data_IF_247737707259
#
_entry.id   IF_247737707259
#
_cell.length_a   1.000
_cell.length_b   1.000
_cell.length_c   1.000
_cell.angle_alpha   90.00
_cell.angle_beta   90.00
_cell.angle_gamma   90.00
#
_symmetry.space_group_name_H-M   'P 1'
#
loop_
_entity.id
_entity.type
_entity.pdbx_description
1 polymer ?
#
# COMPACT_ATOMS: atom_id res chain seq x y z
N UNK A 1 -33.05 10.77 -38.70
CA UNK A 1 -32.30 12.01 -38.67
C UNK A 1 -32.66 12.90 -37.16
N UNK A 2 -31.27 12.82 -36.75
CA UNK A 2 -31.39 13.66 -35.46
C UNK A 2 -30.07 13.18 -34.67
N UNK A 3 -29.08 13.48 -34.66
CA UNK A 3 -27.42 13.51 -34.04
C UNK A 3 -27.56 14.30 -32.88
N UNK A 4 -27.60 14.71 -31.89
CA UNK A 4 -27.97 15.36 -30.44
C UNK A 4 -26.06 15.38 -30.35
N UNK A 5 -25.60 16.57 -30.85
CA UNK A 5 -23.94 17.10 -30.62
C UNK A 5 -24.16 17.78 -29.20
N UNK A 6 -23.05 17.39 -27.85
CA UNK A 6 -23.17 18.29 -27.32
C UNK A 6 -22.05 19.18 -27.38
N UNK A 7 -21.84 20.59 -27.13
CA UNK A 7 -20.98 21.25 -27.30
C UNK A 7 -20.39 21.98 -26.35
N UNK A 8 -18.63 21.86 -26.13
CA UNK A 8 -18.38 22.17 -25.40
C UNK A 8 -17.59 23.87 -25.10
N UNK A 9 -17.80 24.52 -24.09
CA UNK A 9 -17.77 25.91 -23.88
C UNK A 9 -16.26 25.56 -22.96
N UNK A 10 -14.99 25.94 -23.65
CA UNK A 10 -13.78 26.17 -22.78
C UNK A 10 -13.28 27.60 -22.83
N UNK A 11 -13.32 28.49 -21.77
CA UNK A 11 -12.66 29.55 -21.36
C UNK A 11 -12.55 29.33 -19.78
N UNK A 12 -11.50 30.13 -19.64
CA UNK A 12 -11.28 30.01 -18.08
C UNK A 12 -10.33 30.72 -17.69
N UNK A 13 -9.61 31.68 -18.00
CA UNK A 13 -8.67 32.23 -17.83
C UNK A 13 -7.31 31.75 -16.86
N UNK A 14 -6.29 32.16 -17.33
CA UNK A 14 -4.78 32.14 -16.79
C UNK A 14 -4.57 33.21 -16.18
N UNK A 15 -4.51 33.86 -14.92
CA UNK A 15 -3.90 35.13 -14.77
C UNK A 15 -2.88 34.84 -13.61
N UNK A 16 -1.83 34.74 -13.55
CA UNK A 16 -0.57 35.56 -12.44
C UNK A 16 -0.81 34.91 -11.21
N UNK A 17 0.43 34.41 -11.39
CA UNK A 17 1.37 33.73 -10.06
C UNK A 17 2.82 34.35 -10.24
N UNK A 18 3.70 35.28 -9.78
CA UNK A 18 4.39 36.17 -9.66
C UNK A 18 5.21 34.93 -8.63
N UNK A 19 5.81 34.57 -9.07
CA UNK A 19 7.24 33.65 -8.14
C UNK A 19 8.41 34.70 -7.08
N UNK A 20 8.45 34.75 -5.83
CA UNK A 20 9.12 35.43 -5.15
C UNK A 20 9.60 34.14 -3.83
N UNK A 21 10.59 33.25 -4.08
CA UNK A 21 11.18 32.80 -3.10
C UNK A 21 12.50 33.66 -2.45
N UNK A 22 11.95 33.72 -1.07
CA UNK A 22 13.64 33.39 -0.55
C UNK A 22 13.07 33.43 1.06
N UNK A 23 13.10 32.26 1.65
CA UNK A 23 13.27 32.01 3.42
C UNK A 23 15.13 32.01 2.98
N UNK A 24 15.06 32.96 4.24
CA UNK A 24 16.22 33.47 5.05
C UNK A 24 16.10 32.94 6.35
N UNK A 25 16.89 31.73 6.61
CA UNK A 25 16.68 31.42 7.97
C UNK A 25 17.79 32.25 8.48
N UNK A 26 18.25 32.76 9.81
CA UNK A 26 19.34 33.31 10.48
C UNK A 26 19.07 33.07 11.89
N UNK A 27 19.77 31.43 12.67
CA UNK A 27 19.92 31.13 13.61
C UNK A 27 20.86 32.21 13.92
N UNK A 28 20.97 32.32 15.64
CA UNK A 28 21.54 32.66 16.42
C UNK A 28 22.72 33.47 16.55
N UNK A 29 22.53 34.81 16.73
CA UNK A 29 23.73 35.87 16.90
C UNK A 29 24.22 36.71 18.71
N UNK A 30 24.06 35.67 19.56
CA UNK A 30 24.40 36.95 20.74
C UNK A 30 25.56 37.51 20.83
N UNK A 31 25.26 38.58 21.26
CA UNK A 31 26.68 39.25 21.89
C UNK A 31 26.33 40.39 22.73
N UNK A 32 27.30 40.98 23.92
CA UNK A 32 26.91 41.40 24.93
C UNK A 32 26.78 43.02 24.71
N UNK A 33 26.59 43.82 25.40
CA UNK A 33 26.54 45.20 25.65
C UNK A 33 25.50 46.22 25.70
N UNK A 34 26.11 46.73 27.12
CA UNK A 34 25.87 48.30 27.91
C UNK A 34 24.63 48.26 28.44
N UNK A 35 24.63 48.69 29.90
CA UNK A 35 23.72 49.12 30.60
C UNK A 35 23.45 50.31 30.35
N UNK A 36 22.09 50.97 30.33
CA UNK A 36 21.76 52.39 30.35
C UNK A 36 20.76 52.47 31.32
N UNK A 37 20.41 53.68 31.86
CA UNK A 37 19.19 53.53 33.17
C UNK A 37 17.79 54.38 33.19
N UNK A 38 17.13 53.99 33.73
CA UNK A 38 15.68 54.89 34.10
C UNK A 38 14.72 54.83 33.08
N UNK A 39 13.84 53.96 33.55
CA UNK A 39 12.40 54.33 33.05
C UNK A 39 10.98 53.76 34.00
N UNK A 40 10.13 54.17 34.47
CA UNK A 40 9.51 53.77 35.21
C UNK A 40 8.25 53.48 34.54
N UNK A 41 8.27 52.42 34.08
CA UNK A 41 6.58 52.05 33.21
C UNK A 41 5.65 51.10 34.35
N UNK A 42 4.73 52.13 34.21
CA UNK A 42 3.71 51.86 34.89
C UNK A 42 2.56 50.95 34.30
N UNK A 43 2.71 49.53 34.89
CA UNK A 43 1.84 48.22 34.47
C UNK A 43 -0.13 49.18 34.34
N UNK A 44 -0.30 48.75 32.78
CA UNK A 44 -1.40 49.26 32.49
C UNK A 44 -2.34 48.15 33.65
N UNK A 45 -3.76 48.80 34.09
CA UNK A 45 -4.53 48.29 34.74
C UNK A 45 -5.36 47.30 33.57
N UNK A 46 -5.90 46.12 34.62
CA UNK A 46 -7.38 45.41 34.16
C UNK A 46 -7.75 46.03 33.04
N UNK A 47 -8.10 45.18 31.64
CA UNK A 47 -8.57 45.05 30.02
C UNK A 47 -10.14 45.32 31.23
N UNK A 48 -11.09 45.57 30.60
CA UNK A 48 -12.72 45.22 31.28
C UNK A 48 -13.28 44.62 30.01
N UNK A 49 -12.34 43.85 29.35
CA UNK A 49 -13.29 43.61 28.17
C UNK A 49 -13.44 41.88 28.38
N UNK A 50 -14.46 41.20 27.94
CA UNK A 50 -15.10 40.10 28.17
C UNK A 50 -14.06 38.93 27.70
N UNK A 51 -13.46 38.22 28.15
CA UNK A 51 -12.75 36.40 27.66
C UNK A 51 -13.90 36.10 26.79
N UNK A 52 -14.25 36.66 25.56
CA UNK A 52 -15.37 35.46 24.40
C UNK A 52 -13.85 34.94 23.90
N UNK A 53 -13.86 33.65 23.89
CA UNK A 53 -13.46 32.50 23.11
C UNK A 53 -14.25 32.80 21.68
N UNK A 54 -13.80 33.73 20.59
CA UNK A 54 -14.33 34.27 19.57
C UNK A 54 -13.70 32.91 18.40
N UNK A 55 -14.78 31.71 18.87
CA UNK A 55 -14.80 30.67 18.34
C UNK A 55 -13.25 29.95 18.59
N UNK A 56 -13.59 28.12 18.56
CA UNK A 56 -12.66 27.24 18.02
C UNK A 56 -12.28 27.74 16.72
N UNK A 57 -11.33 27.72 16.51
CA UNK A 57 -11.01 28.33 14.79
C UNK A 57 -10.60 26.92 14.25
N UNK A 58 -11.46 26.55 13.29
CA UNK A 58 -12.13 24.83 12.93
C UNK A 58 -10.89 24.37 12.44
N UNK A 59 -10.20 23.46 13.02
CA UNK A 59 -8.75 22.83 13.33
C UNK A 59 -9.13 21.91 11.57
N UNK A 60 -8.81 22.94 10.52
CA UNK A 60 -8.84 22.20 9.10
C UNK A 60 -9.74 21.17 8.61
N UNK A 61 -10.92 21.17 8.37
CA UNK A 61 -11.98 20.02 8.04
C UNK A 61 -10.96 18.65 7.28
N UNK A 62 -10.83 17.82 7.86
CA UNK A 62 -9.62 16.71 7.00
C UNK A 62 -10.15 16.38 6.13
N UNK A 63 -9.70 16.36 5.35
CA UNK A 63 -9.93 15.47 4.21
C UNK A 63 -8.76 15.12 3.14
N UNK A 64 -7.52 14.39 4.07
CA UNK A 64 -7.01 13.31 3.00
C UNK A 64 -7.69 12.63 2.30
N UNK A 65 -7.30 12.61 1.18
CA UNK A 65 -8.21 11.67 -0.38
C UNK A 65 -7.02 10.48 -0.01
N UNK A 66 -7.72 9.63 0.78
CA UNK A 66 -6.74 8.36 0.86
C UNK A 66 -7.40 7.45 -0.47
N UNK A 67 -6.31 8.06 -1.61
CA UNK A 67 -6.51 7.07 -2.87
C UNK A 67 -5.60 6.18 -3.27
N UNK A 68 -4.76 5.79 -2.43
CA UNK A 68 -3.74 4.96 -2.40
C UNK A 68 -4.08 3.46 -2.78
N UNK A 69 -4.43 2.78 -3.96
CA UNK A 69 -4.23 1.40 -3.71
C UNK A 69 -3.30 0.41 -4.79
N UNK A 70 -2.90 -0.62 -4.47
CA UNK A 70 -1.60 -1.21 -5.10
C UNK A 70 -2.94 -2.29 -6.18
N UNK A 71 -2.30 -2.58 -7.36
CA UNK A 71 -2.75 -3.78 -8.10
C UNK A 71 -2.73 -5.09 -7.64
N UNK A 72 -3.66 -5.72 -7.80
CA UNK A 72 -3.80 -7.25 -7.11
C UNK A 72 -2.62 -8.28 -7.90
N UNK A 73 -2.21 -8.68 -6.95
CA UNK A 73 -0.71 -9.79 -7.36
C UNK A 73 -1.10 -10.76 -7.86
N UNK A 74 -2.43 -11.15 -8.12
CA UNK A 74 -2.54 -12.44 -8.97
C UNK A 74 -2.20 -13.71 -8.12
N UNK A 75 -1.75 -13.94 -6.72
CA UNK A 75 -2.14 -15.07 -6.00
C UNK A 75 -3.18 -15.76 -5.60
N UNK A 76 -2.54 -17.05 -5.23
CA UNK A 76 -3.39 -18.32 -5.07
C UNK A 76 -3.33 -19.71 -5.71
N UNK A 77 -4.18 -20.07 -6.09
CA UNK A 77 -3.90 -21.77 -6.50
C UNK A 77 -3.78 -22.00 -8.37
N UNK A 78 -3.27 -22.21 -8.90
CA UNK A 78 -3.31 -22.36 -10.30
C UNK A 78 -3.43 -23.66 -10.87
N UNK A 79 -3.02 -24.72 -9.78
CA UNK A 79 -3.43 -26.23 -10.38
C UNK A 79 -4.38 -26.74 -9.16
N UNK A 80 -5.59 -27.14 -9.73
CA UNK A 80 -6.26 -27.87 -8.22
C UNK A 80 -5.90 -29.06 -7.87
N UNK A 81 -6.84 -29.57 -6.69
CA UNK A 81 -6.82 -31.31 -6.27
C UNK A 81 -7.08 -32.11 -8.01
N UNK A 82 -6.38 -32.87 -7.59
CA UNK A 82 -6.32 -34.22 -9.04
C UNK A 82 -5.90 -34.09 -10.44
N UNK A 83 -5.40 -32.63 -10.60
CA UNK A 83 -5.22 -32.08 -11.85
C UNK A 83 -3.73 -32.39 -12.31
N UNK A 84 -3.73 -32.34 -13.58
CA UNK A 84 -2.24 -32.93 -13.58
C UNK A 84 -1.13 -31.67 -13.65
N UNK A 85 -0.19 -31.91 -13.02
CA UNK A 85 1.07 -30.75 -13.13
C UNK A 85 2.44 -31.51 -14.05
N UNK A 86 2.77 -30.59 -14.44
CA UNK A 86 4.23 -31.00 -14.81
C UNK A 86 5.36 -30.88 -14.59
N UNK A 87 6.45 -31.11 -14.16
CA UNK A 87 7.86 -30.49 -13.26
C UNK A 87 8.29 -28.86 -13.56
N UNK A 88 8.41 -28.39 -12.59
CA UNK A 88 8.58 -27.42 -12.52
C UNK A 88 6.98 -25.79 -12.63
N UNK A 89 5.95 -26.64 -12.84
CA UNK A 89 4.67 -26.24 -12.81
C UNK A 89 4.40 -25.52 -11.61
N UNK A 90 3.64 -24.34 -11.26
CA UNK A 90 3.38 -23.45 -10.30
C UNK A 90 1.87 -24.29 -9.64
N UNK A 91 1.74 -24.67 -8.78
CA UNK A 91 0.39 -25.16 -8.05
C UNK A 91 0.02 -24.23 -7.28
N UNK A 92 0.94 -23.19 -6.38
CA UNK A 92 0.39 -21.88 -5.83
C UNK A 92 1.46 -20.94 -5.05
N UNK A 93 0.49 -19.83 -5.53
CA UNK A 93 1.41 -18.58 -5.23
C UNK A 93 0.77 -17.70 -3.95
N UNK A 94 1.36 -17.81 -2.93
CA UNK A 94 1.21 -17.10 -1.57
C UNK A 94 2.43 -16.34 -1.16
N UNK A 95 1.62 -15.31 0.16
CA UNK A 95 2.02 -14.83 0.81
C UNK A 95 2.44 -15.02 2.38
N UNK A 96 3.49 -15.76 2.50
CA UNK A 96 3.58 -16.72 4.18
C UNK A 96 3.07 -18.03 3.39
N UNK A 97 2.87 -18.87 4.63
CA UNK A 97 3.11 -21.11 4.24
C UNK A 97 1.45 -21.01 4.63
N UNK A 98 0.14 -20.79 3.71
CA UNK A 98 -0.77 -21.31 3.70
C UNK A 98 -0.86 -22.35 3.49
N UNK A 99 -0.28 -23.02 2.47
CA UNK A 99 -0.04 -24.49 2.53
C UNK A 99 1.66 -24.71 2.39
N UNK A 100 1.78 -25.72 2.90
CA UNK A 100 3.16 -26.61 3.46
C UNK A 100 3.47 -27.61 2.44
N UNK A 101 4.84 -27.19 1.76
CA UNK A 101 5.15 -28.40 0.76
C UNK A 101 5.07 -29.90 1.16
N UNK A 102 4.61 -30.65 0.73
CA UNK A 102 4.48 -31.96 0.90
C UNK A 102 5.53 -32.82 0.03
N UNK A 103 5.24 -34.08 -0.44
CA UNK A 103 5.66 -34.76 -1.14
C UNK A 103 5.98 -34.88 -2.81
N UNK A 104 6.91 -34.58 -3.62
CA UNK A 104 7.26 -34.09 -4.85
C UNK A 104 7.10 -32.76 -5.02
N UNK A 105 7.31 -31.95 -4.11
CA UNK A 105 6.74 -30.59 -4.66
C UNK A 105 7.95 -29.73 -3.79
N UNK A 106 8.33 -28.37 -4.28
CA UNK A 106 9.26 -27.44 -4.45
C UNK A 106 8.80 -26.46 -2.92
N UNK A 107 9.40 -25.84 -2.36
CA UNK A 107 9.37 -24.18 -1.96
C UNK A 107 10.12 -23.42 -2.37
N UNK A 108 9.34 -22.47 -3.17
CA UNK A 108 10.23 -20.93 -3.59
C UNK A 108 10.62 -20.14 -2.76
N UNK A 109 11.80 -19.11 -2.96
CA UNK A 109 11.69 -17.93 -1.64
C UNK A 109 10.78 -17.18 -1.17
N UNK A 110 9.66 -17.10 -2.45
CA UNK A 110 8.48 -16.39 -2.09
C UNK A 110 7.63 -17.05 -1.49
N UNK A 111 7.74 -18.24 -0.80
CA UNK A 111 6.56 -19.37 -0.66
C UNK A 111 6.02 -20.14 -1.59
N UNK A 112 6.01 -19.94 -3.20
CA UNK A 112 5.32 -20.40 -4.16
C UNK A 112 5.82 -21.78 -4.21
N UNK A 113 4.72 -23.08 -4.37
CA UNK A 113 4.70 -23.88 -4.08
C UNK A 113 4.81 -24.69 -5.97
N UNK A 114 5.44 -25.65 -5.80
CA UNK A 114 6.06 -25.95 -7.66
C UNK A 114 6.01 -27.50 -7.23
N UNK A 115 5.85 -28.38 -8.83
CA UNK A 115 6.22 -30.13 -8.50
C UNK A 115 7.23 -30.23 -8.99
N UNK A 116 7.93 -30.77 -8.40
CA UNK A 116 9.45 -31.84 -8.99
C UNK A 116 8.86 -32.63 -10.14
N UNK A 117 7.91 -33.36 -10.10
CA UNK A 117 7.80 -34.82 -11.19
C UNK A 117 6.35 -34.24 -11.62
N UNK A 118 5.66 -34.86 -12.73
CA UNK A 118 5.06 -35.08 -13.12
C UNK A 118 3.82 -35.83 -12.17
N UNK A 119 2.87 -35.25 -12.37
CA UNK A 119 1.67 -36.16 -11.18
C UNK A 119 0.10 -35.49 -11.27
N UNK A 120 -0.45 -36.00 -10.44
CA UNK A 120 -1.65 -35.28 -10.28
C UNK A 120 -1.10 -34.31 -8.67
N UNK A 121 -1.83 -33.33 -8.35
CA UNK A 121 -1.93 -32.62 -7.39
C UNK A 121 -2.93 -33.39 -6.49
N UNK A 122 -2.58 -33.21 -4.82
CA UNK A 122 -2.99 -33.46 -3.81
C UNK A 122 -2.77 -32.47 -2.91
N UNK A 123 -4.62 -31.92 -2.31
CA UNK A 123 -4.23 -31.44 -1.11
C UNK A 123 -4.69 -31.77 0.19
N UNK A 124 -3.57 -31.90 1.27
CA UNK A 124 -4.01 -33.15 2.56
C UNK A 124 -4.05 -32.16 3.40
N UNK A 125 -4.69 -32.10 4.57
CA UNK A 125 -4.58 -31.68 6.21
C UNK A 125 -3.21 -31.90 6.50
N UNK A 126 -2.13 -31.08 7.19
CA UNK A 126 -1.45 -30.97 7.73
C UNK A 126 -1.62 -30.72 9.30
N UNK A 127 -1.85 -31.72 10.16
CA UNK A 127 -2.48 -31.29 11.46
C UNK A 127 -4.01 -31.10 11.60
N UNK A 128 -3.74 -30.31 13.09
CA UNK A 128 -5.40 -29.49 12.50
C UNK A 128 -5.70 -28.30 11.92
N UNK A 129 -4.66 -27.70 11.66
CA UNK A 129 -5.27 -26.23 11.09
C UNK A 129 -4.63 -26.05 9.92
N UNK A 130 -3.71 -26.59 9.80
CA UNK A 130 -2.51 -26.26 8.07
C UNK A 130 -2.86 -27.36 7.21
N UNK A 131 -2.99 -27.32 6.14
CA UNK A 131 -2.54 -28.03 4.58
C UNK A 131 -1.56 -27.88 3.97
N UNK A 132 -1.31 -29.38 3.22
CA UNK A 132 0.19 -29.27 2.44
C UNK A 132 -0.11 -30.17 1.41
N UNK A 133 0.16 -29.63 0.48
CA UNK A 133 0.41 -29.89 -1.12
C UNK A 133 1.71 -31.17 -1.50
N UNK A 134 1.30 -32.13 -2.27
CA UNK A 134 2.19 -33.10 -2.47
C UNK A 134 1.24 -33.51 -4.21
N UNK A 135 2.07 -33.73 -4.67
CA UNK A 135 1.90 -34.75 -6.24
C UNK A 135 2.45 -36.05 -6.51
N UNK A 136 1.32 -36.62 -6.83
CA UNK A 136 1.33 -37.94 -6.69
C UNK A 136 1.49 -38.74 -8.23
N UNK A 137 1.95 -39.71 -8.43
CA UNK A 137 2.94 -40.04 -9.96
C UNK A 137 1.50 -40.85 -10.21
N UNK A 138 1.01 -39.96 -11.54
CA UNK A 138 0.21 -40.49 -12.36
C UNK A 138 0.32 -41.81 -13.23
N UNK A 139 0.23 -43.22 -13.02
CA UNK A 139 0.93 -44.30 -13.59
C UNK A 139 -0.03 -44.56 -15.29
N UNK A 140 -1.01 -43.59 -15.32
CA UNK A 140 -1.33 -43.88 -16.88
C UNK A 140 -1.11 -42.82 -17.64
N UNK A 141 -0.53 -41.61 -17.46
CA UNK A 141 0.13 -40.82 -18.18
C UNK A 141 1.68 -41.36 -18.99
N UNK A 142 2.60 -42.40 -18.20
CA UNK A 142 3.38 -42.90 -18.38
C UNK A 142 3.58 -44.15 -19.27
N UNK A 143 2.25 -44.56 -19.34
CA UNK A 143 1.71 -45.79 -20.25
C UNK A 143 2.03 -45.09 -21.77
N UNK A 144 1.63 -44.09 -21.84
CA UNK A 144 1.14 -43.38 -22.94
C UNK A 144 2.33 -42.85 -23.57
N UNK A 145 3.59 -42.39 -23.57
CA UNK A 145 4.56 -41.57 -23.89
C UNK A 145 5.70 -42.52 -24.63
N UNK A 146 5.42 -44.12 -24.55
CA UNK A 146 6.33 -44.62 -24.74
C UNK A 146 5.67 -46.01 -26.21
N UNK A 147 4.61 -45.34 -26.96
CA UNK A 147 4.13 -45.90 -27.78
C UNK A 147 3.72 -44.60 -29.19
#
# INVERSE_FOLDING_TARGET
>A
MATATMSFNLVGAFRGLSLASSSTSSFMKGEVGSIHKTAVVSFPRKSPFPLTIESAHKKGAGSTKNGRDSKGQRLGVKIYGDQVAKPGAIIVRQRGTKFHPGKNVGLGKDHTIFSLIDGLVKFEKFGPDKKKVSVILNRTLLRLSNS
#
